data_IF_912871561496
#
_entry.id   IF_912871561496
#
_cell.length_a   1.000
_cell.length_b   1.000
_cell.length_c   1.000
_cell.angle_alpha   90.00
_cell.angle_beta   90.00
_cell.angle_gamma   90.00
#
_symmetry.space_group_name_H-M   'P 1'
#
loop_
_entity.id
_entity.type
_entity.pdbx_description
1 polymer ?
#
# COMPACT_ATOMS: atom_id res chain seq x y z
N UNK A 1 -13.91 22.70 -14.71
CA UNK A 1 -12.86 22.45 -13.64
C UNK A 1 -14.16 21.23 -13.49
N UNK A 2 -12.92 20.22 -13.26
CA UNK A 2 -13.60 19.01 -12.94
C UNK A 2 -12.75 18.30 -11.18
N UNK A 3 -14.07 18.63 -11.05
CA UNK A 3 -13.79 18.50 -9.02
C UNK A 3 -14.06 17.06 -8.56
N UNK A 4 -13.29 15.99 -8.68
CA UNK A 4 -13.44 14.27 -8.45
C UNK A 4 -13.86 14.90 -6.83
N UNK A 5 -15.67 14.61 -6.85
CA UNK A 5 -15.63 14.24 -6.21
C UNK A 5 -15.06 13.14 -4.84
N UNK A 6 -14.22 13.43 -3.80
CA UNK A 6 -13.52 12.41 -2.91
C UNK A 6 -14.48 11.80 -2.21
N UNK A 7 -15.26 10.69 -2.05
CA UNK A 7 -16.29 9.70 -1.73
C UNK A 7 -14.67 9.20 -0.47
N UNK A 8 -14.23 9.93 0.71
CA UNK A 8 -13.47 9.24 1.45
C UNK A 8 -12.64 10.18 2.50
N UNK A 9 -13.24 11.16 2.94
CA UNK A 9 -11.93 12.25 3.90
C UNK A 9 -11.83 11.58 5.23
N UNK A 10 -11.75 10.21 5.43
CA UNK A 10 -11.45 9.43 6.68
C UNK A 10 -9.83 9.26 6.38
N UNK A 11 -9.41 9.82 5.98
CA UNK A 11 -7.53 9.71 6.18
C UNK A 11 -6.83 11.24 5.94
N UNK A 12 -7.52 12.13 6.09
CA UNK A 12 -6.96 13.66 6.24
C UNK A 12 -5.82 14.06 7.19
N UNK A 13 -4.79 13.71 6.57
CA UNK A 13 -3.39 13.70 7.49
C UNK A 13 -3.14 12.16 8.11
N UNK A 14 -3.55 11.00 7.57
CA UNK A 14 -2.85 9.74 7.87
C UNK A 14 -2.70 9.17 6.56
N UNK A 15 -1.18 8.71 6.08
CA UNK A 15 -0.67 8.04 5.04
C UNK A 15 -1.07 6.85 5.32
N UNK A 16 -1.77 6.23 4.09
CA UNK A 16 -2.21 4.73 4.24
C UNK A 16 -1.71 4.25 2.87
N UNK A 17 -0.89 3.05 2.84
CA UNK A 17 -1.10 2.23 1.79
C UNK A 17 -1.21 1.12 1.73
N UNK A 18 -2.03 0.54 0.90
CA UNK A 18 -2.60 -0.98 0.03
C UNK A 18 -1.65 -1.55 -0.57
N UNK A 19 -0.92 -2.68 -0.29
CA UNK A 19 0.35 -3.38 -0.67
C UNK A 19 -0.18 -4.76 -1.36
N UNK A 20 -0.75 -5.64 -2.34
CA UNK A 20 -1.19 -6.57 -2.56
C UNK A 20 -0.10 -7.56 -3.46
N UNK A 21 0.45 -8.46 -2.89
CA UNK A 21 1.27 -9.21 -3.51
C UNK A 21 0.81 -10.46 -3.81
N UNK A 22 1.53 -11.61 -4.25
CA UNK A 22 1.77 -13.09 -4.37
C UNK A 22 2.39 -13.46 -3.31
N UNK A 23 2.63 -13.91 -2.42
CA UNK A 23 3.26 -14.68 -1.50
C UNK A 23 3.96 -15.72 -1.91
N UNK A 24 3.94 -16.39 -3.04
CA UNK A 24 4.44 -17.94 -3.28
C UNK A 24 5.83 -17.38 -4.38
N UNK A 25 4.97 -16.38 -5.08
CA UNK A 25 6.22 -15.75 -6.03
C UNK A 25 6.80 -14.93 -5.74
N UNK A 26 6.78 -14.00 -4.72
CA UNK A 26 7.21 -13.00 -4.37
C UNK A 26 7.05 -11.54 -4.85
N UNK A 27 5.78 -12.00 -6.22
CA UNK A 27 5.48 -10.83 -6.81
C UNK A 27 4.62 -9.66 -6.50
N UNK A 28 5.25 -8.56 -6.96
CA UNK A 28 4.11 -7.24 -6.98
C UNK A 28 3.05 -7.31 -7.71
N UNK A 29 1.91 -7.49 -7.06
CA UNK A 29 0.28 -7.34 -8.02
C UNK A 29 -0.07 -6.10 -8.05
N UNK A 30 -0.41 -5.22 -6.97
CA UNK A 30 -1.07 -3.79 -6.90
C UNK A 30 -0.72 -3.38 -5.80
N UNK A 31 -0.46 -1.86 -5.97
CA UNK A 31 -0.40 -0.67 -4.67
C UNK A 31 -1.22 0.33 -5.05
N UNK A 32 -2.54 0.44 -4.07
CA UNK A 32 -3.52 1.45 -3.93
C UNK A 32 -2.96 2.24 -2.34
N UNK A 33 -2.73 3.54 -2.99
CA UNK A 33 -2.06 4.58 -1.97
C UNK A 33 -3.31 6.17 -1.96
N UNK A 34 -3.35 6.35 -0.55
CA UNK A 34 -4.15 7.69 -0.28
C UNK A 34 -3.11 8.87 -0.95
N UNK A 35 -4.31 9.58 -1.29
CA UNK A 35 -3.88 10.75 -2.86
C UNK A 35 -2.56 11.60 -1.97
N UNK A 36 -2.21 11.91 -0.30
CA UNK A 36 -1.62 12.42 0.10
C UNK A 36 -0.32 11.67 -0.13
N UNK A 37 -0.12 9.91 0.18
CA UNK A 37 1.42 9.31 0.21
C UNK A 37 2.10 9.55 -0.70
N UNK A 38 3.17 9.61 -0.70
CA UNK A 38 4.85 9.22 -1.21
C UNK A 38 4.49 8.03 -2.20
N UNK A 39 4.50 8.27 -3.53
CA UNK A 39 4.37 7.28 -4.44
C UNK A 39 5.69 6.84 -4.63
N UNK A 40 6.31 5.96 -3.89
CA UNK A 40 7.64 5.29 -4.47
C UNK A 40 7.70 4.73 -5.76
N UNK A 41 8.36 4.18 -6.77
CA UNK A 41 8.18 3.44 -7.54
C UNK A 41 8.21 2.07 -7.16
N UNK A 42 6.92 1.01 -7.52
CA UNK A 42 6.99 -0.25 -7.17
C UNK A 42 8.39 -1.55 -7.95
N UNK A 43 9.01 -1.74 -6.88
CA UNK A 43 9.75 -2.94 -7.54
C UNK A 43 8.90 -3.79 -7.54
N UNK A 44 9.54 -4.76 -9.25
CA UNK A 44 9.31 -6.15 -9.33
C UNK A 44 9.26 -7.22 -7.85
N UNK A 45 9.78 -6.81 -6.91
CA UNK A 45 9.76 -7.63 -6.21
C UNK A 45 8.87 -7.20 -4.60
N UNK A 46 7.71 -7.60 -4.46
CA UNK A 46 7.14 -7.41 -2.93
C UNK A 46 8.03 -6.96 -1.62
N UNK A 47 8.81 -8.13 -1.40
CA UNK A 47 9.84 -7.82 -0.58
C UNK A 47 10.29 -6.30 -0.37
N UNK A 48 11.16 -6.15 -1.50
CA UNK A 48 11.71 -4.85 -1.84
C UNK A 48 10.90 -3.31 -1.66
N UNK A 49 9.84 -3.85 -1.97
CA UNK A 49 8.42 -2.48 -2.11
C UNK A 49 8.39 -2.38 -0.44
N UNK A 50 7.91 -3.04 0.28
CA UNK A 50 7.55 -3.39 1.41
C UNK A 50 8.89 -3.13 2.48
N UNK A 51 9.76 -3.41 2.30
CA UNK A 51 11.45 -2.76 2.78
C UNK A 51 11.62 -1.52 2.28
N UNK A 52 10.79 -0.62 1.73
CA UNK A 52 11.36 0.55 1.00
C UNK A 52 10.06 1.54 1.89
N UNK A 53 8.64 0.65 2.13
CA UNK A 53 7.50 1.78 2.82
C UNK A 53 8.08 1.55 3.88
N UNK A 54 8.89 0.45 4.77
CA UNK A 54 9.26 0.45 6.40
C UNK A 54 10.57 1.26 6.20
N UNK A 55 11.45 1.25 5.38
CA UNK A 55 12.53 2.41 5.58
C UNK A 55 12.21 4.20 5.41
N UNK A 56 10.96 4.08 4.79
CA UNK A 56 10.51 5.57 5.03
C UNK A 56 9.46 6.29 6.03
N UNK A 57 9.19 5.20 7.12
CA UNK A 57 8.57 5.17 8.57
C UNK A 57 6.89 4.38 7.99
N UNK A 58 6.48 4.07 7.46
CA UNK A 58 5.14 3.65 7.39
C UNK A 58 5.15 2.30 8.19
N UNK A 59 4.41 1.86 8.90
CA UNK A 59 4.29 0.40 10.17
C UNK A 59 3.11 -0.26 8.99
N UNK A 60 3.63 -1.79 9.07
CA UNK A 60 2.48 -2.45 8.89
C UNK A 60 1.30 -2.62 9.91
N UNK A 61 -0.12 -2.14 9.46
CA UNK A 61 -1.20 -2.10 10.56
C UNK A 61 -1.70 -3.10 10.28
N UNK A 62 -2.12 -3.90 9.66
CA UNK A 62 -2.64 -5.13 8.70
C UNK A 62 -1.81 -5.97 7.98
N UNK A 63 -2.17 -7.59 7.79
CA UNK A 63 -1.88 -8.41 6.91
C UNK A 63 -2.51 -9.55 6.74
N UNK A 64 -3.24 -9.44 5.67
CA UNK A 64 -4.67 -10.65 5.32
C UNK A 64 -4.46 -10.77 4.12
N UNK A 65 -4.45 -12.38 4.09
CA UNK A 65 -4.35 -13.16 2.66
C UNK A 65 -6.00 -12.86 2.20
N UNK A 66 -6.22 -12.32 0.71
CA UNK A 66 -7.05 -11.88 0.00
C UNK A 66 -7.51 -13.56 -0.63
N UNK A 67 -6.61 -13.80 -1.36
CA UNK A 67 -6.78 -15.46 -2.03
C UNK A 67 -5.47 -16.09 -1.36
N UNK A 68 -5.29 -17.45 -1.64
CA UNK A 68 -4.44 -18.62 -1.54
C UNK A 68 -3.27 -18.42 -2.36
N UNK A 69 -3.27 -17.23 -3.01
CA UNK A 69 -1.91 -16.53 -3.38
C UNK A 69 -1.86 -15.16 -3.69
N UNK A 70 -2.56 -14.52 -2.79
CA UNK A 70 -2.74 -13.10 -2.65
C UNK A 70 -2.76 -12.79 -0.82
N UNK A 71 -1.75 -12.14 -0.50
CA UNK A 71 -1.73 -11.42 0.28
C UNK A 71 -1.57 -9.87 0.36
N UNK A 72 -2.62 -9.02 1.00
CA UNK A 72 -2.50 -7.46 1.38
C UNK A 72 -1.89 -6.83 2.26
N UNK A 73 -1.24 -6.33 2.40
CA UNK A 73 -0.46 -5.70 3.27
C UNK A 73 -1.02 -3.82 3.45
N UNK A 74 -1.45 -3.98 4.47
CA UNK A 74 -2.20 -2.11 4.98
C UNK A 74 -1.02 -2.01 6.14
N UNK A 75 -0.26 -0.41 5.42
CA UNK A 75 0.46 0.40 5.93
C UNK A 75 0.14 1.16 6.18
N UNK A 76 0.19 2.21 7.30
CA UNK A 76 0.16 2.96 7.84
C UNK A 76 1.59 3.95 8.41
N UNK A 77 0.98 5.54 8.01
CA UNK A 77 2.23 6.22 8.80
C UNK A 77 0.81 7.79 9.02
N UNK A 78 1.79 8.01 10.01
CA UNK A 78 0.81 8.83 11.20
C UNK A 78 1.54 10.39 11.23
#
# INVERSE_FOLDING_TARGET
MYQHTMIGTAWRGHHVVLLRCNPFTNEFLSISTSFEAPTEPSHIACAETLSRFLSIGYKIMNATMISATEIQYVLTKK
#
